data_IF_235063425162
#
_entry.id   IF_235063425162
#
_cell.length_a   1.000
_cell.length_b   1.000
_cell.length_c   1.000
_cell.angle_alpha   90.00
_cell.angle_beta   90.00
_cell.angle_gamma   90.00
#
_symmetry.space_group_name_H-M   'P 1'
#
loop_
_entity.id
_entity.type
_entity.pdbx_description
1 polymer ?
#
# COMPACT_ATOMS: atom_id res chain seq x y z
N UNK A 1 -12.90 10.81 -6.84
CA UNK A 1 -12.23 11.67 -6.99
C UNK A 1 -12.54 12.94 -7.50
N UNK A 2 -12.15 14.38 -7.24
CA UNK A 2 -12.71 15.42 -7.68
C UNK A 2 -12.25 15.73 -8.85
N UNK A 3 -12.32 16.53 -9.61
CA UNK A 3 -11.17 17.34 -10.49
C UNK A 3 -12.20 18.65 -10.94
N UNK A 4 -11.58 20.26 -10.51
CA UNK A 4 -11.85 21.39 -11.10
C UNK A 4 -11.63 21.89 -12.20
N UNK A 5 -12.19 22.02 -13.48
CA UNK A 5 -11.87 22.01 -14.99
C UNK A 5 -12.48 23.48 -15.21
N UNK A 6 -10.68 24.87 -15.11
CA UNK A 6 -11.70 26.25 -15.45
C UNK A 6 -11.99 25.74 -17.43
N UNK A 7 -13.31 26.12 -17.47
CA UNK A 7 -13.22 26.23 -18.96
C UNK A 7 -12.61 27.56 -19.95
N UNK A 8 -11.74 27.84 -19.15
CA UNK A 8 -10.92 28.98 -19.73
C UNK A 8 -9.46 27.89 -20.50
N UNK A 9 -9.19 28.75 -21.55
CA UNK A 9 -8.37 28.13 -22.14
C UNK A 9 -6.82 27.43 -21.59
N UNK A 10 -6.28 27.93 -20.53
CA UNK A 10 -5.21 28.35 -20.34
C UNK A 10 -4.98 27.49 -18.85
N UNK A 11 -6.12 26.74 -18.04
CA UNK A 11 -5.93 26.39 -16.61
C UNK A 11 -6.67 25.39 -16.10
N UNK A 12 -5.84 24.04 -15.55
CA UNK A 12 -6.36 23.03 -15.14
C UNK A 12 -6.16 22.86 -14.26
N UNK A 13 -6.60 22.36 -12.95
CA UNK A 13 -6.02 22.00 -11.44
C UNK A 13 -6.67 20.94 -11.41
N UNK A 14 -6.02 20.11 -11.05
CA UNK A 14 -5.64 18.75 -10.43
C UNK A 14 -5.99 18.26 -8.72
N UNK A 15 -7.07 18.69 -8.26
CA UNK A 15 -6.59 17.78 -6.57
C UNK A 15 -6.52 16.28 -6.44
N UNK A 16 -5.64 15.94 -5.84
CA UNK A 16 -5.10 14.60 -5.41
C UNK A 16 -6.16 14.24 -3.77
N UNK A 17 -6.81 13.08 -4.07
CA UNK A 17 -7.40 13.27 -2.89
C UNK A 17 -6.78 11.59 -2.28
N UNK A 18 -5.71 11.44 -1.11
CA UNK A 18 -4.86 10.49 -0.60
C UNK A 18 -5.49 9.65 -0.18
N UNK A 19 -6.43 9.44 0.28
CA UNK A 19 -7.19 8.11 1.10
C UNK A 19 -7.52 6.64 -0.02
N UNK A 20 -6.18 6.62 -0.07
CA UNK A 20 -6.13 5.17 -0.15
C UNK A 20 -5.84 4.42 -1.60
N UNK A 21 -5.73 4.77 -2.57
CA UNK A 21 -5.13 4.54 -3.89
C UNK A 21 -4.58 5.22 -4.59
N UNK A 22 -3.58 4.43 -5.43
CA UNK A 22 -2.59 5.32 -6.42
C UNK A 22 -2.68 6.90 -6.78
N UNK A 23 -2.08 7.44 -6.78
CA UNK A 23 -2.15 8.80 -7.43
C UNK A 23 -2.74 9.17 -8.51
N UNK A 24 -4.11 9.01 -8.84
CA UNK A 24 -4.66 9.04 -9.95
C UNK A 24 -4.93 10.69 -10.42
N UNK A 25 -4.59 10.77 -11.88
CA UNK A 25 -5.18 12.51 -11.96
C UNK A 25 -6.09 12.50 -13.27
N UNK A 26 -7.23 13.40 -12.84
CA UNK A 26 -8.24 13.77 -13.67
C UNK A 26 -7.86 14.72 -14.40
N UNK A 27 -7.82 15.18 -15.72
CA UNK A 27 -7.73 16.41 -16.13
C UNK A 27 -8.96 16.25 -17.45
N UNK A 28 -9.35 18.08 -17.98
CA UNK A 28 -9.61 18.13 -19.14
C UNK A 28 -8.87 18.85 -20.35
N UNK A 29 -9.06 19.09 -21.24
CA UNK A 29 -8.54 19.54 -22.41
C UNK A 29 -9.43 19.91 -23.63
N UNK A 30 -9.07 21.12 -24.69
CA UNK A 30 -9.57 21.36 -25.68
C UNK A 30 -9.14 20.95 -27.16
N UNK A 31 -10.21 19.91 -27.82
CA UNK A 31 -9.90 19.18 -28.91
C UNK A 31 -10.29 19.49 -30.41
N UNK A 32 -9.18 20.01 -31.30
CA UNK A 32 -9.84 20.19 -32.52
C UNK A 32 -9.42 19.06 -33.55
N UNK A 33 -10.06 18.19 -34.22
CA UNK A 33 -9.22 17.31 -35.64
C UNK A 33 -9.91 17.76 -37.10
N UNK A 34 -9.26 17.44 -37.70
CA UNK A 34 -9.70 17.89 -39.39
C UNK A 34 -10.85 16.43 -39.60
N UNK A 35 -11.00 15.44 -38.46
CA UNK A 35 -12.04 14.47 -39.01
C UNK A 35 -13.62 14.95 -38.17
N UNK A 36 -13.46 15.88 -37.68
CA UNK A 36 -14.46 17.02 -36.94
C UNK A 36 -14.75 17.95 -37.56
N UNK A 37 -14.54 17.91 -38.63
CA UNK A 37 -14.41 19.69 -39.48
C UNK A 37 -14.01 20.52 -38.59
N UNK A 38 -12.95 20.39 -37.95
CA UNK A 38 -12.57 21.61 -36.73
C UNK A 38 -13.80 21.64 -35.59
N UNK A 39 -14.68 20.84 -35.22
CA UNK A 39 -15.48 21.10 -34.08
C UNK A 39 -14.79 20.79 -32.54
N UNK A 40 -14.74 22.21 -31.99
CA UNK A 40 -14.00 22.20 -30.91
C UNK A 40 -14.71 21.60 -30.10
N UNK A 41 -14.13 20.37 -29.41
CA UNK A 41 -14.81 19.36 -28.08
C UNK A 41 -13.90 19.78 -26.72
N UNK A 42 -14.93 19.62 -26.28
CA UNK A 42 -14.24 19.31 -24.49
C UNK A 42 -13.63 17.63 -24.72
N UNK A 43 -12.53 18.02 -24.22
CA UNK A 43 -11.74 16.48 -24.18
C UNK A 43 -11.34 16.41 -22.35
N UNK A 44 -11.25 14.76 -22.35
CA UNK A 44 -10.72 14.75 -20.75
C UNK A 44 -9.82 13.14 -20.69
N UNK A 45 -9.10 13.65 -20.26
CA UNK A 45 -8.14 12.21 -19.50
C UNK A 45 -8.24 11.82 -18.02
N UNK A 46 -7.47 10.56 -18.25
CA UNK A 46 -7.32 9.79 -16.78
C UNK A 46 -5.84 9.40 -16.54
N UNK A 47 -5.05 9.95 -15.86
CA UNK A 47 -3.70 9.44 -15.69
C UNK A 47 -3.30 8.14 -14.20
N UNK A 48 -2.61 7.69 -14.47
CA UNK A 48 -2.27 6.62 -13.42
C UNK A 48 -0.67 7.15 -12.98
N UNK A 49 -0.94 7.80 -11.78
CA UNK A 49 0.83 8.28 -11.78
C UNK A 49 1.50 7.16 -10.91
N UNK A 50 2.73 6.70 -11.57
CA UNK A 50 3.28 5.76 -11.05
C UNK A 50 3.80 6.29 -9.80
N UNK A 51 3.68 5.69 -8.62
CA UNK A 51 4.44 5.89 -7.17
C UNK A 51 5.71 4.63 -7.05
N UNK A 52 5.23 3.49 -8.04
CA UNK A 52 6.37 2.13 -8.02
C UNK A 52 7.49 2.30 -8.31
N UNK A 53 8.68 1.76 -8.43
CA UNK A 53 9.78 1.77 -9.37
C UNK A 53 9.96 0.46 -9.87
N UNK A 54 9.27 -0.25 -9.59
CA UNK A 54 8.77 -1.70 -10.29
C UNK A 54 8.24 -1.73 -11.98
N UNK A 55 8.31 -1.71 -12.68
CA UNK A 55 7.59 -1.92 -14.42
C UNK A 55 6.75 -3.70 -14.34
N UNK A 56 6.99 -4.11 -13.18
CA UNK A 56 5.54 -5.37 -13.08
C UNK A 56 3.95 -5.06 -12.65
N UNK A 57 4.06 -3.36 -12.65
CA UNK A 57 2.45 -3.30 -12.07
C UNK A 57 1.49 -3.36 -13.08
N UNK A 58 0.18 -3.53 -13.10
CA UNK A 58 -0.80 -3.56 -13.94
C UNK A 58 -2.06 -3.17 -12.45
N UNK A 59 -3.03 -2.43 -13.23
CA UNK A 59 -4.43 -2.28 -12.01
C UNK A 59 -5.22 -2.85 -13.45
N UNK A 60 -6.44 -3.47 -13.09
CA UNK A 60 -7.53 -3.36 -13.88
C UNK A 60 -8.57 -2.27 -13.26
N UNK A 61 -9.30 -1.24 -13.99
CA UNK A 61 -10.05 -0.42 -13.31
C UNK A 61 -11.42 -0.21 -14.24
N UNK A 62 -12.52 -0.23 -13.31
CA UNK A 62 -13.91 -0.10 -13.66
C UNK A 62 -13.70 1.66 -13.85
N UNK A 63 -14.07 2.42 -14.29
CA UNK A 63 -14.10 3.86 -14.14
C UNK A 63 -15.11 4.63 -14.84
N UNK A 64 -16.17 5.61 -13.87
CA UNK A 64 -16.92 6.59 -14.40
C UNK A 64 -16.59 7.45 -14.41
N UNK A 65 -16.33 8.37 -15.28
CA UNK A 65 -16.04 9.97 -15.75
C UNK A 65 -17.31 10.61 -15.94
N UNK A 66 -17.58 11.68 -15.25
CA UNK A 66 -19.10 12.44 -14.97
C UNK A 66 -18.50 14.23 -15.20
N UNK A 67 -19.37 15.12 -16.35
CA UNK A 67 -19.18 16.16 -16.09
C UNK A 67 -20.65 16.56 -15.13
N UNK A 68 -20.60 17.01 -14.31
CA UNK A 68 -21.20 17.46 -13.29
C UNK A 68 -22.43 18.66 -13.15
N UNK A 69 -23.77 18.59 -13.56
CA UNK A 69 -24.21 20.05 -13.81
C UNK A 69 -24.29 20.62 -12.76
N UNK A 70 -24.24 21.68 -12.88
CA UNK A 70 -24.11 22.85 -11.80
C UNK A 70 -25.31 22.97 -10.88
N UNK A 71 -26.58 22.93 -11.32
CA UNK A 71 -27.62 22.39 -10.83
C UNK A 71 -28.21 21.39 -10.21
N UNK A 72 -27.55 20.38 -10.22
CA UNK A 72 -27.91 19.22 -9.81
C UNK A 72 -27.00 18.83 -8.32
N UNK A 73 -27.15 18.03 -7.52
CA UNK A 73 -25.95 16.98 -6.54
C UNK A 73 -26.03 16.00 -7.08
N UNK A 74 -26.66 15.10 -8.11
CA UNK A 74 -26.96 13.98 -8.67
C UNK A 74 -25.90 14.13 -9.84
N UNK A 75 -24.97 13.30 -9.33
CA UNK A 75 -24.45 12.87 -10.82
C UNK A 75 -25.21 12.05 -11.89
N UNK A 76 -25.55 11.72 -11.30
CA UNK A 76 -26.46 10.96 -12.81
C UNK A 76 -27.56 12.16 -13.64
N UNK A 77 -27.54 13.00 -12.93
CA UNK A 77 -28.20 14.16 -13.52
C UNK A 77 -27.28 14.98 -14.88
N UNK A 78 -25.91 14.36 -14.78
CA UNK A 78 -24.60 14.96 -15.68
C UNK A 78 -24.42 13.56 -16.80
N UNK A 79 -23.32 14.45 -17.64
CA UNK A 79 -23.09 13.79 -19.05
C UNK A 79 -21.95 12.63 -18.03
N UNK A 80 -21.88 11.76 -18.26
CA UNK A 80 -20.84 10.79 -17.92
C UNK A 80 -20.62 9.38 -19.02
N UNK A 81 -19.70 9.17 -18.99
CA UNK A 81 -18.93 7.70 -19.63
C UNK A 81 -18.11 6.89 -18.91
N UNK A 82 -18.72 5.36 -19.08
CA UNK A 82 -18.11 4.01 -17.85
C UNK A 82 -17.06 3.78 -19.37
N UNK A 83 -16.16 2.86 -18.38
CA UNK A 83 -15.44 2.14 -19.35
C UNK A 83 -14.16 1.21 -18.58
N UNK A 84 -13.81 0.27 -18.85
CA UNK A 84 -13.03 -0.78 -18.39
C UNK A 84 -11.67 -0.43 -18.86
N UNK A 85 -10.43 -0.52 -18.24
CA UNK A 85 -9.31 -0.26 -18.49
C UNK A 85 -8.27 -0.78 -17.39
N UNK A 86 -7.54 -1.79 -17.92
CA UNK A 86 -5.88 -1.76 -17.46
C UNK A 86 -4.90 -0.68 -17.82
N UNK A 87 -4.41 -0.15 -16.49
CA UNK A 87 -3.06 0.50 -16.44
C UNK A 87 -2.28 0.08 -15.94
N UNK A 88 -1.30 0.11 -16.82
CA UNK A 88 0.16 -0.61 -16.74
C UNK A 88 1.53 0.42 -16.71
N UNK A 89 2.61 -0.03 -17.00
CA UNK A 89 3.66 0.54 -17.50
C UNK A 89 3.89 1.36 -18.48
N UNK A 90 2.90 0.70 -19.53
CA UNK A 90 2.88 0.82 -21.04
C UNK A 90 1.77 1.84 -21.47
N UNK A 91 0.85 1.63 -19.99
CA UNK A 91 -0.68 2.29 -20.39
C UNK A 91 -1.28 2.90 -19.33
N UNK A 92 -0.21 3.90 -19.16
CA UNK A 92 -0.59 4.84 -17.70
C UNK A 92 -1.61 5.65 -18.10
N UNK A 93 -1.82 6.49 -18.97
CA UNK A 93 -2.43 7.50 -19.57
C UNK A 93 -3.73 7.18 -20.82
N UNK A 94 -5.00 7.31 -20.41
CA UNK A 94 -6.26 7.63 -21.74
C UNK A 94 -6.86 8.67 -21.69
N UNK A 95 -7.01 8.95 -23.18
CA UNK A 95 -7.58 10.10 -23.63
C UNK A 95 -8.83 10.05 -23.84
N UNK A 96 -9.91 11.07 -23.96
CA UNK A 96 -10.81 10.89 -24.84
C UNK A 96 -11.48 11.88 -25.70
N UNK A 97 -10.56 12.16 -26.70
CA UNK A 97 -10.87 14.21 -26.87
C UNK A 97 -12.45 14.30 -27.40
N UNK A 98 -13.18 13.61 -27.87
CA UNK A 98 -14.52 13.79 -27.89
C UNK A 98 -15.68 13.50 -26.78
N UNK A 99 -15.11 13.64 -26.06
CA UNK A 99 -16.15 13.53 -24.50
C UNK A 99 -17.36 14.43 -24.78
N UNK A 100 -17.68 15.49 -25.07
CA UNK A 100 -18.15 16.76 -24.99
C UNK A 100 -18.41 17.11 -26.29
N UNK A 101 -19.25 18.01 -27.08
CA UNK A 101 -19.26 19.17 -27.94
C UNK A 101 -19.10 20.42 -27.31
N UNK A 102 -17.76 21.27 -27.63
CA UNK A 102 -17.60 22.15 -26.68
C UNK A 102 -19.01 23.29 -27.06
N UNK A 103 -19.98 23.70 -28.16
CA UNK A 103 -20.84 24.24 -27.97
C UNK A 103 -21.74 24.41 -26.68
N UNK A 104 -22.05 22.74 -26.93
CA UNK A 104 -23.18 22.07 -25.63
C UNK A 104 -22.34 22.18 -23.88
N UNK A 105 -21.30 21.94 -23.97
CA UNK A 105 -20.37 21.82 -22.45
C UNK A 105 -20.52 23.50 -21.88
N UNK A 106 -20.36 24.45 -22.77
CA UNK A 106 -20.40 25.81 -22.25
C UNK A 106 -21.97 26.40 -22.68
N UNK A 107 -23.17 25.52 -22.79
CA UNK A 107 -24.34 26.34 -23.20
C UNK A 107 -25.02 26.88 -21.88
N UNK A 108 -25.36 27.72 -21.34
CA UNK A 108 -26.00 27.85 -20.49
C UNK A 108 -27.41 26.95 -20.15
N UNK A 109 -28.20 26.85 -21.00
CA UNK A 109 -28.95 26.12 -21.37
C UNK A 109 -28.86 24.31 -20.59
N UNK A 110 -27.67 23.94 -20.81
CA UNK A 110 -27.03 22.70 -19.92
C UNK A 110 -26.65 22.51 -18.59
N UNK A 111 -26.46 23.45 -18.33
CA UNK A 111 -26.13 23.99 -16.73
C UNK A 111 -24.64 22.97 -16.53
N UNK A 112 -24.32 22.94 -17.10
CA UNK A 112 -22.65 22.16 -16.33
C UNK A 112 -21.89 23.58 -16.28
N UNK A 113 -21.83 24.90 -16.51
CA UNK A 113 -20.98 25.83 -16.10
C UNK A 113 -21.09 26.64 -14.98
N UNK A 114 -21.13 26.70 -14.10
CA UNK A 114 -20.99 27.65 -13.15
C UNK A 114 -21.00 28.92 -13.25
N UNK A 115 -21.46 30.05 -12.31
CA UNK A 115 -21.37 31.39 -12.87
C UNK A 115 -20.38 31.72 -12.83
N UNK A 116 -19.04 31.49 -11.95
CA UNK A 116 -17.47 31.95 -11.99
C UNK A 116 -17.14 30.90 -13.13
N UNK A 117 -17.46 30.55 -14.14
CA UNK A 117 -16.92 29.75 -15.41
C UNK A 117 -16.48 28.77 -15.12
N UNK A 118 -16.10 28.06 -14.00
CA UNK A 118 -16.11 26.37 -13.89
C UNK A 118 -17.02 25.47 -14.25
N UNK A 119 -16.66 23.98 -14.46
CA UNK A 119 -17.24 23.01 -14.35
C UNK A 119 -16.31 21.93 -14.00
N UNK A 120 -17.37 21.05 -13.24
CA UNK A 120 -17.03 20.06 -12.40
C UNK A 120 -16.91 18.86 -13.32
N UNK A 121 -15.89 18.15 -13.38
CA UNK A 121 -15.34 16.94 -13.46
C UNK A 121 -14.99 15.69 -12.44
N UNK A 122 -16.08 14.65 -12.28
CA UNK A 122 -16.15 13.52 -11.38
C UNK A 122 -14.91 12.38 -12.21
N UNK A 123 -14.25 11.69 -11.13
CA UNK A 123 -13.74 10.22 -11.27
C UNK A 123 -14.36 9.17 -10.24
N UNK A 124 -15.12 8.10 -10.53
CA UNK A 124 -15.47 7.23 -9.77
C UNK A 124 -14.77 5.69 -10.36
N UNK A 125 -13.91 5.61 -9.33
CA UNK A 125 -13.21 4.11 -9.88
C UNK A 125 -12.91 3.43 -9.21
N UNK A 126 -13.79 2.38 -9.19
CA UNK A 126 -13.05 0.74 -8.92
C UNK A 126 -12.08 -0.48 -9.43
N UNK A 127 -11.65 -0.45 -8.60
CA UNK A 127 -10.17 -1.28 -8.69
C UNK A 127 -11.16 -2.68 -9.11
N UNK A 128 -10.50 -3.57 -10.07
CA UNK A 128 -10.87 -5.24 -9.79
C UNK A 128 -9.85 -5.92 -9.61
N UNK A 129 -8.89 -5.73 -9.33
CA UNK A 129 -7.72 -6.85 -8.79
C UNK A 129 -7.49 -6.97 -7.59
N UNK A 130 -8.78 -6.59 -6.64
CA UNK A 130 -8.79 -6.62 -5.20
C UNK A 130 -9.27 -8.22 -5.28
N UNK A 131 -8.27 -9.11 -4.24
CA UNK A 131 -8.68 -10.09 -3.84
C UNK A 131 -9.56 -10.37 -2.29
N UNK A 132 -10.45 -10.79 -1.80
CA UNK A 132 -11.50 -11.37 -0.70
C UNK A 132 -10.10 -12.20 -0.29
N UNK A 133 -9.39 -11.59 1.22
CA UNK A 133 -8.71 -12.33 1.91
C UNK A 133 -9.98 -12.58 2.93
N UNK A 134 -10.04 -13.47 3.72
CA UNK A 134 -10.93 -13.85 4.57
C UNK A 134 -10.53 -14.66 6.16
N UNK A 135 -10.83 -14.35 7.07
CA UNK A 135 -10.50 -15.05 7.96
C UNK A 135 -11.65 -15.48 8.81
N UNK A 136 -12.43 -16.51 9.17
CA UNK A 136 -13.52 -16.75 9.84
C UNK A 136 -14.41 -16.05 9.43
N UNK A 137 -14.45 -15.41 8.00
CA UNK A 137 -15.85 -14.93 7.77
C UNK A 137 -16.01 -13.12 7.54
N UNK A 138 -14.50 -12.70 8.06
CA UNK A 138 -14.18 -11.31 8.11
C UNK A 138 -13.37 -11.18 6.89
N UNK A 139 -13.95 -10.44 5.60
CA UNK A 139 -13.64 -10.20 4.16
C UNK A 139 -12.51 -8.82 4.44
N UNK A 140 -11.40 -8.96 3.40
CA UNK A 140 -10.54 -7.81 3.62
C UNK A 140 -10.38 -7.92 2.09
N UNK A 141 -10.32 -6.67 1.29
CA UNK A 141 -10.07 -6.48 0.14
C UNK A 141 -8.29 -5.87 0.13
N UNK A 142 -7.95 -6.85 -0.91
CA UNK A 142 -6.54 -6.72 -0.93
C UNK A 142 -5.78 -6.17 -2.44
N UNK A 143 -5.17 -5.31 -2.58
CA UNK A 143 -4.18 -5.43 -3.98
C UNK A 143 -3.36 -6.51 -4.35
N UNK A 144 -3.56 -7.31 -4.86
CA UNK A 144 -2.69 -8.56 -5.17
C UNK A 144 -1.57 -8.09 -5.20
N UNK A 145 -0.96 -7.04 -6.65
CA UNK A 145 0.06 -6.82 -6.66
C UNK A 145 0.95 -6.21 -5.89
N UNK A 146 0.53 -4.83 -4.43
CA UNK A 146 0.88 -4.46 -4.08
C UNK A 146 1.93 -5.66 -2.86
N UNK A 147 0.19 -6.51 -2.42
CA UNK A 147 0.99 -8.03 -1.39
C UNK A 147 2.42 -8.57 -2.32
N UNK A 148 2.05 -8.92 -3.45
CA UNK A 148 3.27 -9.64 -4.37
C UNK A 148 4.71 -9.20 -4.13
N UNK A 149 4.40 -7.65 -4.58
CA UNK A 149 5.61 -7.16 -4.44
C UNK A 149 6.17 -7.41 -3.32
N UNK A 150 5.64 -7.38 -1.81
CA UNK A 150 5.95 -6.80 -0.37
C UNK A 150 6.09 -8.43 -0.07
N UNK A 151 5.70 -9.03 -0.50
CA UNK A 151 5.83 -10.88 0.16
C UNK A 151 6.17 -11.36 -0.99
N UNK A 152 6.95 -12.27 -0.77
CA UNK A 152 7.12 -13.92 -1.71
C UNK A 152 6.15 -14.54 -1.86
N UNK A 153 5.35 -14.98 -0.39
CA UNK A 153 4.86 -15.47 -0.20
C UNK A 153 3.19 -15.31 -1.44
N UNK A 154 2.71 -14.14 -0.75
CA UNK A 154 1.47 -13.35 -1.88
C UNK A 154 1.89 -13.12 -3.70
N UNK A 155 3.04 -13.10 -3.61
CA UNK A 155 3.85 -13.49 -5.55
C UNK A 155 3.65 -14.68 -5.64
N UNK A 156 3.92 -15.80 -4.99
CA UNK A 156 3.67 -17.43 -5.55
C UNK A 156 1.94 -17.48 -5.27
N UNK A 157 1.34 -17.03 -4.20
CA UNK A 157 -0.01 -17.00 -4.63
C UNK A 157 -0.86 -16.67 -5.55
N UNK A 158 -0.48 -15.65 -5.82
CA UNK A 158 -0.96 -14.81 -7.24
C UNK A 158 -0.52 -14.87 -8.33
N UNK A 159 0.71 -15.62 -8.45
CA UNK A 159 1.57 -15.25 -9.79
C UNK A 159 1.92 -16.83 -10.28
N UNK A 160 1.88 -17.92 -9.34
CA UNK A 160 2.25 -18.84 -9.60
C UNK A 160 1.19 -20.18 -10.32
N UNK A 161 1.68 -20.88 -10.81
CA UNK A 161 0.61 -22.18 -11.44
C UNK A 161 0.16 -23.11 -10.35
N UNK A 162 -0.44 -22.30 -9.42
CA UNK A 162 -1.53 -22.78 -7.89
C UNK A 162 -2.99 -22.52 -8.47
N UNK A 163 -3.46 -23.53 -7.84
CA UNK A 163 -5.30 -23.54 -8.09
C UNK A 163 -5.75 -22.25 -7.33
N UNK A 164 -5.16 -21.66 -6.74
CA UNK A 164 -5.61 -20.14 -6.50
C UNK A 164 -5.57 -18.96 -7.06
N UNK A 165 -4.73 -19.29 -8.12
CA UNK A 165 -4.45 -18.33 -9.21
C UNK A 165 -5.84 -18.01 -9.63
N UNK A 166 -6.07 -16.62 -10.02
CA UNK A 166 -7.27 -16.41 -10.52
C UNK A 166 -8.65 -16.37 -9.91
N UNK A 167 -8.65 -16.99 -7.98
CA UNK A 167 -9.39 -17.16 -7.28
C UNK A 167 -9.85 -15.41 -7.30
N UNK A 168 -11.19 -15.29 -7.02
CA UNK A 168 -11.62 -13.77 -6.70
C UNK A 168 -11.70 -13.61 -4.81
N UNK A 169 -11.40 -15.03 -4.43
CA UNK A 169 -11.55 -14.85 -2.66
C UNK A 169 -10.17 -16.16 -2.49
N UNK A 170 -9.68 -15.77 -1.63
CA UNK A 170 -8.57 -17.01 -1.10
C UNK A 170 -8.64 -16.66 0.37
N UNK A 171 -9.06 -17.91 1.24
CA UNK A 171 -9.24 -18.20 2.68
C UNK A 171 -7.84 -18.43 3.05
N UNK A 172 -7.19 -17.59 4.40
CA UNK A 172 -5.85 -17.34 5.05
C UNK A 172 -6.14 -17.94 6.34
N UNK A 173 -5.85 -19.11 6.12
CA UNK A 173 -5.74 -19.98 8.30
C UNK A 173 -4.46 -19.80 9.13
N UNK A 174 -4.99 -19.84 10.03
CA UNK A 174 -3.71 -19.54 10.89
C UNK A 174 -3.29 -18.18 11.71
N UNK A 175 -4.37 -16.98 11.06
CA UNK A 175 -4.02 -15.72 11.60
C UNK A 175 -5.22 -15.03 12.35
N UNK A 176 -4.88 -14.02 13.05
CA UNK A 176 -5.93 -13.70 14.05
C UNK A 176 -6.22 -11.97 13.48
N UNK A 177 -7.32 -12.01 12.78
CA UNK A 177 -7.68 -10.70 11.99
C UNK A 177 -7.21 -9.55 11.90
N UNK A 178 -6.90 -9.14 13.61
CA UNK A 178 -6.59 -7.66 13.63
C UNK A 178 -4.67 -7.83 13.75
N UNK A 179 -3.93 -8.49 13.84
CA UNK A 179 -2.87 -8.45 13.94
C UNK A 179 -2.43 -8.50 12.05
N UNK A 180 -3.49 -9.37 11.11
CA UNK A 180 -3.38 -9.33 10.00
C UNK A 180 -3.25 -7.92 9.05
N UNK A 181 -4.39 -7.27 9.64
CA UNK A 181 -4.77 -5.81 9.16
C UNK A 181 -3.50 -5.00 10.13
N UNK A 182 -3.13 -5.33 10.92
CA UNK A 182 -1.63 -4.46 11.11
C UNK A 182 -0.77 -4.54 9.97
N UNK A 183 -0.55 -6.04 9.75
CA UNK A 183 0.60 -5.95 8.87
C UNK A 183 0.43 -5.72 7.54
N UNK A 184 -1.08 -5.70 7.26
CA UNK A 184 -1.53 -4.74 5.85
C UNK A 184 -1.28 -4.02 5.83
N UNK A 185 -1.73 -2.88 6.75
CA UNK A 185 -1.31 -1.32 7.30
C UNK A 185 0.46 -0.86 7.33
N UNK A 186 0.63 -1.94 7.58
CA UNK A 186 2.41 -1.91 7.05
C UNK A 186 2.83 -1.74 5.88
N UNK A 187 2.43 -2.84 5.01
CA UNK A 187 2.40 -3.26 4.05
C UNK A 187 2.41 -1.82 2.81
N UNK A 188 1.09 -1.71 2.90
CA UNK A 188 0.33 -0.36 2.48
C UNK A 188 0.91 0.99 3.21
N UNK A 189 1.97 0.96 3.96
CA UNK A 189 2.81 2.37 4.25
C UNK A 189 1.62 3.25 4.98
N UNK A 190 0.83 2.86 5.77
CA UNK A 190 -0.33 3.38 6.34
C UNK A 190 0.93 3.98 7.73
N UNK A 191 0.74 5.13 8.30
CA UNK A 191 0.97 5.84 9.30
C UNK A 191 0.79 4.96 10.70
N UNK A 192 1.31 3.15 10.43
CA UNK A 192 1.34 2.53 11.70
C UNK A 192 3.00 2.78 12.28
N UNK A 193 2.90 2.66 13.85
CA UNK A 193 4.35 2.75 14.22
C UNK A 193 4.57 1.62 14.86
N UNK A 194 5.81 0.96 15.18
CA UNK A 194 6.15 -0.27 15.40
C UNK A 194 6.06 0.41 17.21
N UNK A 195 5.49 -0.75 18.11
CA UNK A 195 5.52 -0.53 19.17
C UNK A 195 5.66 -1.89 20.01
N UNK A 196 6.18 -2.40 21.21
CA UNK A 196 6.19 -2.97 21.89
C UNK A 196 5.16 -4.41 22.39
N UNK A 197 4.10 -3.70 22.05
CA UNK A 197 2.36 -4.79 22.06
C UNK A 197 2.07 -5.10 20.79
N UNK A 198 2.85 -4.39 19.51
CA UNK A 198 2.76 -5.22 18.02
C UNK A 198 4.08 -5.81 17.16
N UNK A 199 4.95 -5.49 17.39
CA UNK A 199 6.08 -5.94 17.24
C UNK A 199 6.53 -7.48 16.99
N UNK A 200 5.82 -8.08 18.09
CA UNK A 200 5.45 -9.85 17.74
C UNK A 200 5.09 -10.13 17.28
N UNK A 201 3.70 -9.81 17.34
CA UNK A 201 2.79 -10.57 15.95
C UNK A 201 2.99 -10.05 14.73
N UNK A 202 4.06 -9.03 14.65
CA UNK A 202 4.22 -8.04 13.37
C UNK A 202 5.58 -9.16 12.67
N UNK A 203 6.41 -9.51 13.70
CA UNK A 203 7.59 -10.48 12.90
C UNK A 203 6.91 -11.78 12.92
N UNK A 204 6.23 -12.65 13.69
CA UNK A 204 5.44 -13.42 12.98
C UNK A 204 4.83 -13.68 11.88
N UNK A 205 3.97 -12.62 11.87
CA UNK A 205 3.53 -12.83 10.66
C UNK A 205 4.37 -12.17 8.89
N UNK A 206 5.13 -11.43 9.63
CA UNK A 206 6.23 -11.01 8.37
C UNK A 206 7.16 -11.81 8.07
N UNK A 207 7.64 -12.89 9.19
CA UNK A 207 8.01 -14.08 8.69
C UNK A 207 7.55 -15.26 7.84
N UNK A 208 6.05 -15.38 8.62
CA UNK A 208 4.65 -16.35 7.97
C UNK A 208 5.05 -16.14 6.49
N UNK A 209 4.57 -15.07 5.87
CA UNK A 209 4.15 -14.02 4.95
C UNK A 209 5.60 -13.39 3.99
N UNK A 210 6.39 -13.68 4.41
CA UNK A 210 7.78 -13.69 4.03
C UNK A 210 8.13 -11.88 3.71
N UNK A 211 7.60 -10.83 4.09
CA UNK A 211 7.76 -9.44 4.07
C UNK A 211 9.06 -9.06 4.95
N UNK A 212 10.02 -9.04 3.98
CA UNK A 212 11.50 -8.86 4.73
C UNK A 212 11.39 -7.22 4.96
N UNK A 213 10.85 -6.50 4.26
CA UNK A 213 10.60 -5.03 5.19
C UNK A 213 9.96 -5.01 6.24
N UNK A 214 9.05 -5.34 6.61
CA UNK A 214 8.63 -5.67 8.09
C UNK A 214 9.53 -5.71 8.99
N UNK A 215 10.22 -6.99 8.45
CA UNK A 215 11.39 -7.70 9.41
C UNK A 215 12.23 -6.92 9.61
N UNK A 216 12.60 -6.00 9.24
CA UNK A 216 13.86 -5.07 9.10
C UNK A 216 13.21 -3.50 9.89
N UNK A 217 12.15 -3.48 9.76
CA UNK A 217 11.67 -2.33 10.47
C UNK A 217 11.52 -2.61 11.63
N UNK A 218 11.01 -3.96 11.86
CA UNK A 218 10.71 -4.67 13.76
C UNK A 218 12.07 -4.85 14.18
N UNK A 219 13.40 -5.21 12.96
CA UNK A 219 14.72 -4.98 13.98
C UNK A 219 14.92 -3.89 14.54
N UNK A 220 14.84 -2.45 13.91
CA UNK A 220 15.28 -1.23 13.67
C UNK A 220 14.65 -0.66 15.28
N UNK A 221 13.20 -1.11 15.36
CA UNK A 221 12.64 -0.57 16.38
C UNK A 221 13.38 -1.30 17.69
N UNK A 222 13.68 -2.57 17.55
CA UNK A 222 13.97 -3.63 18.46
C UNK A 222 15.38 -3.36 19.36
N UNK A 223 16.11 -3.04 17.85
CA UNK A 223 17.50 -1.74 18.68
C UNK A 223 17.78 -0.86 19.01
N UNK A 224 16.73 0.02 19.01
CA UNK A 224 16.10 0.91 20.09
C UNK A 224 15.25 0.91 21.37
N UNK A 225 14.74 -0.14 21.59
CA UNK A 225 13.55 0.08 22.28
C UNK A 225 14.40 -0.32 24.07
N UNK A 226 14.08 0.68 24.54
CA UNK A 226 14.15 0.20 26.18
C UNK A 226 13.36 -0.53 26.99
N UNK A 227 11.95 -0.41 26.28
CA UNK A 227 10.69 -1.14 26.95
C UNK A 227 10.74 -2.91 27.50
N UNK A 228 11.88 -3.45 26.26
CA UNK A 228 12.03 -4.63 26.24
C UNK A 228 13.58 -5.25 27.14
N UNK A 229 13.81 -6.66 27.47
CA UNK A 229 14.66 -7.03 28.40
C UNK A 229 15.71 -7.65 27.14
N UNK A 230 16.89 -7.85 27.07
CA UNK A 230 17.90 -8.34 26.73
C UNK A 230 17.37 -9.81 25.97
N UNK A 231 17.25 -10.33 26.91
CA UNK A 231 16.78 -11.85 27.06
C UNK A 231 15.70 -12.48 26.17
N UNK A 232 14.62 -11.51 26.02
CA UNK A 232 13.35 -11.26 25.28
C UNK A 232 13.84 -10.56 23.70
N UNK A 233 14.77 -9.76 23.49
CA UNK A 233 15.50 -9.30 22.17
C UNK A 233 16.40 -10.49 21.46
N UNK A 234 17.16 -11.22 22.47
CA UNK A 234 17.85 -12.09 22.31
C UNK A 234 17.02 -13.21 21.18
N UNK A 235 15.78 -13.73 22.17
CA UNK A 235 14.97 -14.36 21.74
C UNK A 235 13.74 -14.47 20.35
N UNK A 236 13.57 -12.87 20.09
CA UNK A 236 13.45 -12.45 19.24
C UNK A 236 14.67 -12.47 17.85
N UNK A 237 15.70 -12.36 18.06
CA UNK A 237 16.64 -12.42 17.23
C UNK A 237 16.78 -13.57 16.95
N UNK A 238 16.85 -14.72 17.70
CA UNK A 238 16.99 -16.15 17.43
C UNK A 238 16.00 -16.76 16.62
N UNK A 239 15.02 -16.34 16.80
CA UNK A 239 13.71 -16.81 15.89
C UNK A 239 13.25 -16.06 14.72
N UNK A 240 13.81 -15.08 14.41
CA UNK A 240 13.81 -14.36 13.47
C UNK A 240 14.89 -14.25 12.53
N UNK A 241 15.82 -14.69 13.01
CA UNK A 241 17.10 -14.75 12.56
C UNK A 241 17.59 -13.06 12.20
N UNK A 242 17.60 -12.10 13.70
CA UNK A 242 17.86 -10.73 13.47
C UNK A 242 19.75 -10.84 13.93
N UNK A 243 20.32 -10.52 13.09
CA UNK A 243 22.19 -11.08 13.50
C UNK A 243 22.18 -9.54 14.06
N UNK A 244 22.07 -8.48 13.64
CA UNK A 244 22.13 -7.14 14.06
C UNK A 244 21.57 -6.64 15.52
N UNK A 245 20.42 -7.24 15.79
CA UNK A 245 19.81 -7.31 17.20
C UNK A 245 20.51 -8.21 18.32
N UNK A 246 20.71 -9.30 17.75
CA UNK A 246 21.66 -10.22 18.22
C UNK A 246 23.04 -9.80 18.59
N UNK A 247 23.87 -8.94 18.06
CA UNK A 247 25.01 -8.43 18.21
C UNK A 247 25.16 -7.26 18.69
N UNK A 248 23.68 -6.28 18.77
CA UNK A 248 23.67 -4.85 19.46
C UNK A 248 23.36 -5.93 21.25
N UNK A 249 22.73 -6.84 21.52
CA UNK A 249 22.73 -7.41 22.56
C UNK A 249 23.66 -7.51 23.73
N UNK A 250 24.48 -8.26 22.54
CA UNK A 250 25.77 -8.59 22.94
C UNK A 250 26.96 -7.97 23.31
N UNK A 251 26.98 -6.74 22.74
CA UNK A 251 27.96 -5.83 23.01
C UNK A 251 26.89 -4.98 24.24
N UNK A 252 25.64 -5.00 24.39
CA UNK A 252 25.26 -4.28 26.31
C UNK A 252 25.27 -5.29 27.16
N UNK A 253 25.80 -6.38 27.10
CA UNK A 253 26.62 -7.37 27.68
C UNK A 253 27.96 -6.83 27.92
N UNK A 254 28.54 -5.59 29.38
CA UNK A 254 30.02 -5.37 29.06
C UNK A 254 30.53 -6.46 30.69
N UNK A 255 29.99 -6.79 30.98
CA UNK A 255 30.50 -7.35 32.51
C UNK A 255 30.14 -8.68 32.82
N UNK A 256 30.68 -9.97 33.56
CA UNK A 256 30.32 -11.42 33.58
C UNK A 256 29.50 -11.61 34.96
N UNK A 257 28.81 -10.38 34.96
CA UNK A 257 27.66 -10.57 36.40
C UNK A 257 26.67 -10.17 35.39
N UNK A 258 26.32 -9.39 34.40
CA UNK A 258 25.29 -9.03 33.64
C UNK A 258 25.23 -10.30 33.23
N UNK A 259 25.59 -11.37 32.65
CA UNK A 259 25.46 -12.41 31.43
C UNK A 259 25.20 -13.74 32.75
N UNK A 260 25.53 -13.46 33.52
CA UNK A 260 24.99 -14.00 34.69
C UNK A 260 23.50 -14.15 35.01
N UNK A 261 23.26 -12.68 35.40
CA UNK A 261 21.80 -11.97 35.46
C UNK A 261 21.00 -12.78 34.99
N UNK A 262 21.28 -12.37 33.64
CA UNK A 262 20.92 -12.93 32.82
C UNK A 262 20.77 -14.41 32.59
N UNK A 263 20.97 -15.69 32.97
CA UNK A 263 20.75 -16.79 32.93
C UNK A 263 19.99 -16.75 34.03
N UNK A 264 19.90 -16.28 34.82
CA UNK A 264 18.66 -16.77 36.08
C UNK A 264 17.56 -15.92 35.73
N UNK A 265 17.25 -15.32 34.45
CA UNK A 265 15.92 -15.15 33.74
C UNK A 265 14.93 -16.52 33.40
N UNK A 266 13.54 -16.31 33.94
CA UNK A 266 12.83 -17.64 33.42
C UNK A 266 13.31 -17.94 32.19
N UNK A 267 12.73 -16.90 31.01
CA UNK A 267 12.71 -17.07 29.83
C UNK A 267 14.16 -17.60 29.52
N UNK A 268 15.45 -17.33 29.92
CA UNK A 268 16.76 -17.69 29.42
C UNK A 268 17.18 -19.52 29.02
N UNK A 269 16.10 -20.46 29.77
CA UNK A 269 15.83 -21.30 29.15
C UNK A 269 14.73 -22.10 27.89
N UNK A 270 14.54 -20.51 27.17
CA UNK A 270 13.68 -20.70 26.25
C UNK A 270 14.34 -20.69 24.73
N UNK A 271 15.66 -19.87 25.34
CA UNK A 271 16.48 -19.63 23.93
C UNK A 271 17.42 -21.15 23.84
N UNK A 272 17.44 -21.17 21.87
CA UNK A 272 18.02 -22.05 21.59
C UNK A 272 19.67 -22.12 21.75
N UNK A 273 19.99 -23.12 21.73
CA UNK A 273 21.50 -23.49 21.74
C UNK A 273 22.41 -22.71 21.00
N UNK A 274 21.86 -22.41 20.03
CA UNK A 274 23.02 -21.45 19.24
C UNK A 274 23.17 -20.25 20.12
N UNK A 275 22.37 -19.42 20.32
CA UNK A 275 22.10 -18.20 21.58
C UNK A 275 22.75 -18.28 22.95
N UNK A 276 22.84 -19.79 23.30
CA UNK A 276 23.58 -20.05 24.77
C UNK A 276 24.69 -20.14 24.19
N UNK A 277 25.42 -20.62 22.92
CA UNK A 277 26.64 -21.10 22.68
C UNK A 277 27.30 -19.03 22.29
N UNK A 278 26.54 -18.42 21.62
CA UNK A 278 26.98 -17.33 21.56
C UNK A 278 27.12 -16.50 22.87
N UNK A 279 26.23 -16.42 23.93
CA UNK A 279 26.22 -15.85 24.93
C UNK A 279 27.70 -16.37 26.09
N UNK A 280 27.56 -17.73 26.09
CA UNK A 280 28.91 -19.05 26.72
C UNK A 280 30.22 -17.96 26.05
N UNK A 281 30.78 -17.68 24.38
CA UNK A 281 31.93 -16.98 23.80
C UNK A 281 31.82 -15.73 24.45
N UNK A 282 30.25 -14.96 24.66
CA UNK A 282 30.72 -13.63 25.24
C UNK A 282 31.43 -13.33 26.67
N UNK A 283 30.34 -14.44 27.28
CA UNK A 283 31.11 -14.82 28.63
C UNK A 283 32.84 -15.06 28.95
N UNK A 284 33.20 -16.07 27.99
CA UNK A 284 34.61 -16.31 28.04
C UNK A 284 35.40 -14.83 27.64
N UNK A 285 34.85 -14.06 26.69
CA UNK A 285 35.46 -13.08 26.00
C UNK A 285 36.08 -11.91 27.82
N UNK A 286 34.82 -11.88 28.38
CA UNK A 286 34.62 -10.74 29.54
C UNK A 286 35.65 -11.08 30.41
N UNK A 287 35.48 -12.62 30.69
CA UNK A 287 36.64 -13.22 31.74
C UNK A 287 37.68 -12.94 31.61
N UNK A 288 38.43 -13.01 29.82
CA UNK A 288 39.60 -13.40 29.37
C UNK A 288 40.17 -11.69 29.43
N UNK A 289 39.20 -10.10 29.73
CA UNK A 289 39.25 -8.96 29.78
C UNK A 289 40.12 -8.26 31.01
N UNK A 290 38.86 -9.30 31.88
CA UNK A 290 39.35 -8.69 33.38
C UNK A 290 40.52 -9.41 34.23
#
# INVERSE_FOLDING_TARGET
MFAYAALDPTTITTFDDTFNRRPTTLGAYTDTNNQTRNAKHLGVYLECKETSRSNLWSVNASVRIVLLRSDSEYPEDGVFMDFERKFDVNSKKIKFPHFKNWGEAISPDNKFVEKDGWAVLEAHITVKDDVGIHEKGKKLHVGKQILAENSKFFYALFYSDFEENGQAQIEIKDVVHSEFVDLLNFIYQANMEIESYNVAHLLKLADQFGVATVIERCEQFLLYSTDLRVVDLLKFAEMYKLSDLQDQCLKELETTKEVIELSEHPNFGNLGDGTHNVLLKRLIELIKKG
#
